data_IF_534348389174
#
_entry.id   IF_534348389174
#
_cell.length_a   1.000
_cell.length_b   1.000
_cell.length_c   1.000
_cell.angle_alpha   90.00
_cell.angle_beta   90.00
_cell.angle_gamma   90.00
#
_symmetry.space_group_name_H-M   'P 1'
#
loop_
_entity.id
_entity.type
_entity.pdbx_description
1 polymer ?
#
# COMPACT_ATOMS: atom_id res chain seq x y z
N UNK A 1 9.48 -20.60 112.22
CA UNK A 1 9.17 -21.50 111.18
C UNK A 1 9.00 -20.97 110.07
N UNK A 2 9.72 -21.65 108.64
CA UNK A 2 9.60 -20.98 107.30
C UNK A 2 7.92 -21.48 106.79
N UNK A 3 7.01 -20.63 106.68
CA UNK A 3 5.46 -21.23 106.23
C UNK A 3 5.78 -21.41 104.78
N UNK A 4 4.56 -21.99 104.13
CA UNK A 4 4.84 -22.92 103.23
C UNK A 4 4.46 -21.47 102.31
N UNK A 5 4.15 -20.64 102.69
CA UNK A 5 3.70 -19.34 101.65
C UNK A 5 5.36 -18.90 101.29
N UNK A 6 6.55 -19.13 101.69
CA UNK A 6 7.93 -18.09 102.29
C UNK A 6 8.24 -19.49 101.08
N UNK A 7 8.06 -20.76 100.89
CA UNK A 7 8.76 -21.51 100.14
C UNK A 7 7.90 -21.27 98.92
N UNK A 8 6.45 -20.87 98.57
CA UNK A 8 5.71 -21.15 97.47
C UNK A 8 6.12 -19.70 96.88
N UNK A 9 6.64 -17.99 97.79
CA UNK A 9 7.36 -17.24 96.57
C UNK A 9 8.66 -17.33 96.56
N UNK A 10 9.62 -18.28 96.92
CA UNK A 10 10.91 -18.51 96.79
C UNK A 10 10.53 -18.92 95.25
N UNK A 11 9.71 -20.30 95.11
CA UNK A 11 9.28 -20.91 94.07
C UNK A 11 8.94 -19.96 92.88
N UNK A 12 7.96 -18.91 92.99
CA UNK A 12 7.42 -18.23 91.61
C UNK A 12 8.53 -17.26 91.46
N UNK A 13 9.61 -16.62 92.37
CA UNK A 13 10.80 -15.88 91.49
C UNK A 13 11.84 -16.72 90.83
N UNK A 14 12.08 -18.00 91.71
CA UNK A 14 12.66 -18.69 90.57
C UNK A 14 11.80 -19.02 89.08
N UNK A 15 10.82 -19.26 89.08
CA UNK A 15 9.78 -19.61 88.11
C UNK A 15 10.20 -18.09 87.25
N UNK A 16 9.32 -16.97 87.58
CA UNK A 16 9.53 -15.82 86.67
C UNK A 16 11.23 -15.36 86.57
N UNK A 17 12.13 -15.61 87.41
CA UNK A 17 13.25 -15.72 86.54
C UNK A 17 13.88 -16.31 85.53
N UNK A 18 13.61 -17.67 85.50
CA UNK A 18 13.91 -18.63 84.69
C UNK A 18 12.88 -18.49 83.08
N UNK A 19 11.58 -17.91 83.30
CA UNK A 19 10.97 -17.21 81.95
C UNK A 19 11.59 -15.78 81.82
N UNK A 20 12.02 -14.89 82.21
CA UNK A 20 12.79 -13.92 81.74
C UNK A 20 14.02 -14.33 81.37
N UNK A 21 15.10 -15.35 81.85
CA UNK A 21 15.89 -16.03 81.40
C UNK A 21 16.01 -16.60 80.16
N UNK A 22 14.79 -17.95 80.04
CA UNK A 22 14.34 -18.23 78.74
C UNK A 22 13.79 -16.70 77.54
N UNK A 23 13.82 -15.86 77.71
CA UNK A 23 13.29 -14.88 77.05
C UNK A 23 12.17 -14.89 76.23
N UNK A 24 11.16 -16.43 77.24
CA UNK A 24 9.90 -16.21 76.35
C UNK A 24 9.13 -14.63 76.31
N UNK A 25 8.88 -13.44 77.01
CA UNK A 25 8.11 -12.21 76.66
C UNK A 25 8.87 -11.97 75.58
N UNK A 26 9.97 -11.78 74.96
CA UNK A 26 10.46 -11.58 73.86
C UNK A 26 10.37 -11.96 72.85
N UNK A 27 10.11 -13.14 72.45
CA UNK A 27 9.62 -13.97 71.51
C UNK A 27 8.78 -13.89 71.35
N UNK A 28 7.69 -13.73 72.56
CA UNK A 28 6.23 -13.19 71.57
C UNK A 28 6.12 -11.86 71.16
N UNK A 29 7.06 -10.92 71.85
CA UNK A 29 6.85 -9.44 71.31
C UNK A 29 7.23 -9.35 69.46
N UNK A 30 8.54 -10.60 69.58
CA UNK A 30 9.12 -10.48 67.85
C UNK A 30 8.00 -11.41 67.15
N UNK A 31 7.00 -12.36 67.48
CA UNK A 31 6.73 -12.81 66.69
C UNK A 31 5.11 -11.73 66.36
N UNK A 32 4.79 -10.74 67.10
CA UNK A 32 3.72 -9.37 66.70
C UNK A 32 4.19 -8.53 65.50
N UNK A 33 5.78 -8.54 66.16
CA UNK A 33 6.40 -7.25 65.01
C UNK A 33 6.86 -7.98 63.67
N UNK A 34 6.51 -9.21 63.85
CA UNK A 34 7.52 -9.38 62.63
C UNK A 34 5.92 -9.94 61.51
N UNK A 35 4.74 -10.11 62.39
CA UNK A 35 3.60 -10.04 61.57
C UNK A 35 2.82 -8.19 61.19
N UNK A 36 3.24 -7.69 62.23
CA UNK A 36 2.76 -6.22 61.46
C UNK A 36 3.89 -5.98 60.42
N UNK A 37 5.37 -6.17 60.73
CA UNK A 37 5.72 -5.94 59.46
C UNK A 37 5.48 -6.67 57.97
N UNK A 38 5.08 -8.04 57.89
CA UNK A 38 4.28 -8.54 57.23
C UNK A 38 3.01 -8.01 56.57
N UNK A 39 2.03 -7.94 57.61
CA UNK A 39 1.03 -6.76 56.71
C UNK A 39 1.28 -5.67 56.46
N UNK A 40 2.05 -5.04 56.79
CA UNK A 40 2.78 -4.02 56.52
C UNK A 40 3.08 -3.64 54.85
N UNK A 41 4.25 -4.35 54.93
CA UNK A 41 4.67 -5.20 53.54
C UNK A 41 3.79 -5.43 52.49
N UNK A 42 2.87 -6.35 52.81
CA UNK A 42 1.59 -6.50 52.07
C UNK A 42 0.89 -5.76 51.87
N UNK A 43 0.12 -4.94 52.67
CA UNK A 43 -0.46 -3.35 52.31
C UNK A 43 0.15 -2.18 51.62
N UNK A 44 1.90 -2.81 51.58
CA UNK A 44 2.08 -1.63 50.60
C UNK A 44 2.32 -2.37 49.40
N UNK A 45 2.88 -3.60 49.02
CA UNK A 45 2.67 -3.76 48.23
C UNK A 45 1.01 -4.15 46.55
N UNK A 46 -0.16 -4.23 47.71
CA UNK A 46 -1.27 -3.82 47.52
C UNK A 46 -1.60 -2.69 46.87
N UNK A 47 -1.04 -1.79 47.86
CA UNK A 47 -1.10 -0.55 46.78
C UNK A 47 -0.39 0.26 45.83
N UNK A 48 0.89 -0.43 45.71
CA UNK A 48 1.73 -0.34 44.34
C UNK A 48 0.94 -0.85 43.57
N UNK A 49 0.17 -2.38 43.74
CA UNK A 49 -0.36 -2.94 42.39
C UNK A 49 -1.61 -2.27 42.23
N UNK A 50 -2.45 -1.58 43.07
CA UNK A 50 -3.17 -0.72 42.85
C UNK A 50 -2.86 0.34 41.86
N UNK A 51 -1.91 1.05 42.04
CA UNK A 51 -1.12 2.33 41.43
C UNK A 51 -0.84 2.19 39.95
N UNK A 52 0.44 0.96 40.10
CA UNK A 52 0.26 0.34 38.41
C UNK A 52 -0.48 0.13 38.10
N UNK A 53 -2.13 -0.98 38.75
CA UNK A 53 -3.13 -1.07 37.46
C UNK A 53 -3.73 0.18 37.18
N UNK A 54 -3.97 1.24 37.77
CA UNK A 54 -4.33 2.80 37.50
C UNK A 54 -3.49 3.27 36.72
N UNK A 55 -2.30 3.06 36.69
CA UNK A 55 -1.45 3.60 35.44
C UNK A 55 -1.59 3.07 34.20
N UNK A 56 -1.54 1.92 34.12
CA UNK A 56 -1.81 1.18 32.71
C UNK A 56 -3.60 1.55 32.49
N UNK A 57 -4.19 1.38 33.31
CA UNK A 57 -5.64 1.96 32.80
C UNK A 57 -5.94 3.30 31.93
N UNK A 58 -4.96 4.36 32.62
CA UNK A 58 -5.13 5.68 32.23
C UNK A 58 -4.12 5.84 31.28
N UNK A 59 -3.08 5.05 30.55
CA UNK A 59 -2.52 4.57 29.52
C UNK A 59 -3.33 4.13 28.56
N UNK A 60 -3.81 2.93 28.81
CA UNK A 60 -4.78 2.43 27.81
C UNK A 60 -6.05 3.30 27.22
N UNK A 61 -6.70 3.94 28.32
CA UNK A 61 -7.64 4.80 27.73
C UNK A 61 -7.11 6.07 27.31
N UNK A 62 -6.13 6.51 26.99
CA UNK A 62 -5.31 7.44 26.51
C UNK A 62 -4.79 7.24 25.28
N UNK A 63 -4.59 5.54 25.25
CA UNK A 63 -3.92 5.21 23.78
C UNK A 63 -5.29 4.55 22.77
N UNK A 64 -6.69 4.49 23.34
CA UNK A 64 -7.98 4.22 22.70
C UNK A 64 -8.38 5.91 22.46
N UNK A 65 -8.39 6.66 22.86
CA UNK A 65 -8.60 8.54 22.53
C UNK A 65 -7.84 8.30 21.61
N UNK A 66 -6.51 8.67 21.55
CA UNK A 66 -5.52 8.50 20.76
C UNK A 66 -5.43 7.27 19.07
N UNK A 67 -6.19 6.33 19.34
CA UNK A 67 -6.38 5.98 18.08
C UNK A 67 -7.79 5.95 17.50
N UNK A 68 -8.94 6.42 18.51
CA UNK A 68 -9.62 7.03 17.64
C UNK A 68 -9.84 8.21 16.60
N UNK A 69 -9.03 9.11 17.19
CA UNK A 69 -8.16 10.42 16.44
C UNK A 69 -7.68 10.01 15.29
N UNK A 70 -6.77 9.13 15.19
CA UNK A 70 -6.04 8.11 14.21
C UNK A 70 -7.22 8.11 13.39
N UNK A 71 -8.03 7.05 13.91
CA UNK A 71 -9.12 6.50 12.61
C UNK A 71 -9.28 7.74 12.13
N UNK A 72 -10.07 8.77 12.46
CA UNK A 72 -10.93 9.56 11.73
C UNK A 72 -10.08 10.80 10.84
N UNK A 73 -8.41 10.82 11.04
CA UNK A 73 -7.77 11.80 10.39
C UNK A 73 -7.18 10.58 9.16
N UNK A 74 -7.28 8.92 9.64
CA UNK A 74 -6.92 8.01 8.61
C UNK A 74 -8.28 7.74 7.53
N UNK A 75 -9.43 8.20 7.80
CA UNK A 75 -10.63 8.14 7.12
C UNK A 75 -10.48 9.20 6.15
N UNK A 76 -10.76 10.34 6.81
CA UNK A 76 -10.30 12.07 5.96
C UNK A 76 -9.51 12.09 5.24
N UNK A 77 -7.90 11.02 5.13
CA UNK A 77 -7.04 11.03 4.64
C UNK A 77 -7.58 10.03 2.90
N UNK A 78 -8.07 8.91 3.82
CA UNK A 78 -8.12 7.98 2.36
C UNK A 78 -9.13 8.67 1.68
N UNK A 79 -10.28 9.71 2.36
CA UNK A 79 -11.54 10.33 1.36
C UNK A 79 -10.89 11.45 0.34
N UNK A 80 -9.97 12.11 0.76
CA UNK A 80 -8.89 13.03 0.06
C UNK A 80 -7.80 12.38 -0.59
N UNK A 81 -6.94 11.08 -0.95
CA UNK A 81 -6.68 10.51 -1.57
C UNK A 81 -8.01 9.74 -2.77
N UNK A 82 -9.08 9.40 -2.30
CA UNK A 82 -9.53 8.87 -3.65
C UNK A 82 -10.44 9.89 -4.44
N UNK A 83 -10.50 10.90 -4.01
CA UNK A 83 -11.25 12.25 -4.56
C UNK A 83 -9.98 12.67 -5.46
N UNK A 84 -8.25 12.89 -5.51
CA UNK A 84 -7.15 13.00 -6.35
C UNK A 84 -7.34 12.16 -6.99
N UNK A 85 -7.55 10.81 -6.87
CA UNK A 85 -7.05 9.40 -7.49
C UNK A 85 -8.46 9.26 -8.35
N UNK A 86 -9.35 9.34 -8.37
CA UNK A 86 -10.74 9.70 -9.18
C UNK A 86 -10.47 11.04 -9.79
N UNK A 87 -10.39 11.89 -9.96
CA UNK A 87 -9.95 13.07 -10.44
C UNK A 87 -8.38 12.91 -11.98
N UNK A 88 -7.30 12.36 -11.38
CA UNK A 88 -6.57 11.71 -12.02
C UNK A 88 -6.70 10.87 -13.04
N UNK A 89 -7.68 9.97 -12.64
CA UNK A 89 -8.00 8.77 -13.44
C UNK A 89 -8.63 9.31 -14.60
N UNK A 90 -9.91 10.21 -14.36
CA UNK A 90 -10.44 11.01 -15.32
C UNK A 90 -9.72 11.77 -16.14
N UNK A 91 -8.86 12.10 -15.53
CA UNK A 91 -7.46 13.14 -16.75
C UNK A 91 -7.09 12.15 -17.72
N UNK A 92 -6.44 11.21 -17.27
CA UNK A 92 -5.40 10.45 -18.04
C UNK A 92 -6.41 9.23 -18.70
N UNK A 93 -7.89 9.34 -18.65
CA UNK A 93 -8.59 8.13 -19.22
C UNK A 93 -9.56 9.12 -20.54
N UNK A 94 -9.11 10.87 -20.24
CA UNK A 94 -9.82 11.78 -21.49
C UNK A 94 -8.80 11.54 -22.37
N UNK A 95 -6.94 11.56 -22.10
CA UNK A 95 -6.28 11.82 -22.73
C UNK A 95 -5.89 10.30 -23.27
N UNK A 96 -6.39 9.51 -22.75
CA UNK A 96 -5.91 7.95 -23.71
C UNK A 96 -7.10 8.14 -24.65
N UNK A 97 -8.37 8.47 -24.51
CA UNK A 97 -9.07 8.79 -25.12
C UNK A 97 -8.87 9.43 -26.45
N UNK A 98 -8.59 10.66 -26.59
CA UNK A 98 -7.98 12.04 -27.28
C UNK A 98 -6.47 11.02 -27.88
N UNK A 99 -5.93 10.61 -26.84
CA UNK A 99 -5.01 9.67 -27.91
C UNK A 99 -5.23 8.71 -28.79
N UNK A 100 -6.17 7.58 -28.58
CA UNK A 100 -6.69 6.64 -29.36
C UNK A 100 -7.28 7.20 -30.40
N UNK A 101 -8.36 8.25 -30.51
CA UNK A 101 -9.01 8.96 -31.53
C UNK A 101 -7.52 9.83 -32.62
N UNK A 102 -6.74 10.28 -31.97
CA UNK A 102 -5.74 10.96 -33.27
C UNK A 102 -5.05 9.36 -33.94
N UNK A 103 -5.01 8.51 -33.25
CA UNK A 103 -4.57 7.29 -34.07
C UNK A 103 -5.14 6.58 -34.69
N UNK A 104 -6.99 6.70 -34.63
CA UNK A 104 -7.54 6.06 -35.85
C UNK A 104 -7.58 7.00 -36.78
N UNK A 105 -8.27 8.35 -36.51
CA UNK A 105 -7.80 9.34 -37.13
C UNK A 105 -6.60 9.28 -38.56
N UNK A 106 -5.90 9.01 -38.04
CA UNK A 106 -4.75 8.95 -38.65
C UNK A 106 -3.91 7.69 -39.73
N UNK A 107 -4.64 6.23 -38.65
CA UNK A 107 -5.36 5.47 -39.59
C UNK A 107 -6.20 5.40 -40.53
N UNK A 108 -7.26 6.24 -40.37
CA UNK A 108 -7.91 6.14 -41.60
C UNK A 108 -7.63 7.09 -42.51
N UNK A 109 -6.78 8.26 -42.56
CA UNK A 109 -6.08 8.98 -43.47
C UNK A 109 -5.08 8.13 -44.08
N UNK A 110 -4.55 7.70 -43.49
CA UNK A 110 -3.73 6.23 -44.54
C UNK A 110 -4.66 5.29 -45.09
N UNK A 111 -5.31 5.16 -44.40
CA UNK A 111 -6.02 4.17 -45.68
C UNK A 111 -6.65 5.08 -46.57
N UNK A 112 -7.20 5.91 -46.60
CA UNK A 112 -8.08 7.02 -47.38
C UNK A 112 -6.49 7.12 -49.26
N UNK A 113 -5.84 7.51 -48.19
CA UNK A 113 -4.42 7.84 -49.33
C UNK A 113 -4.31 6.54 -49.91
N UNK A 114 -4.17 5.45 -49.23
CA UNK A 114 -4.14 4.01 -49.63
C UNK A 114 -4.69 3.64 -50.90
N UNK A 115 -6.17 4.03 -50.22
CA UNK A 115 -7.32 3.21 -51.23
C UNK A 115 -7.62 4.29 -53.07
N UNK A 116 -7.11 5.70 -52.64
CA UNK A 116 -7.08 6.64 -53.73
C UNK A 116 -5.69 5.96 -54.86
N UNK A 117 -4.71 5.83 -53.95
CA UNK A 117 -3.21 4.93 -55.03
C UNK A 117 -3.96 4.09 -55.45
N UNK A 118 -4.00 2.69 -55.22
CA UNK A 118 -5.01 1.91 -55.46
C UNK A 118 -5.84 2.07 -56.90
N UNK A 119 -7.05 3.17 -56.53
CA UNK A 119 -8.15 3.25 -57.67
C UNK A 119 -6.74 3.65 -58.94
N UNK A 120 -6.00 4.70 -58.35
CA UNK A 120 -4.93 5.14 -59.84
C UNK A 120 -4.40 4.02 -60.41
N UNK A 121 -3.89 3.15 -59.88
CA UNK A 121 -2.89 2.16 -59.80
C UNK A 121 -3.57 0.73 -61.39
N UNK A 122 -5.40 0.78 -60.57
CA UNK A 122 -6.34 -0.26 -61.22
C UNK A 122 -6.42 0.81 -62.35
N UNK A 123 -7.27 1.77 -62.78
CA UNK A 123 -6.94 2.97 -63.64
C UNK A 123 -6.11 3.09 -64.63
N UNK A 124 -4.88 2.64 -64.05
CA UNK A 124 -3.38 3.10 -64.76
C UNK A 124 -3.50 1.67 -65.87
N UNK A 125 -3.40 0.71 -64.88
CA UNK A 125 -3.49 -0.52 -65.15
C UNK A 125 -4.45 -1.07 -66.67
N UNK A 126 -6.06 -0.56 -65.91
CA UNK A 126 -6.89 -0.93 -67.74
C UNK A 126 -6.70 0.23 -68.61
N UNK A 127 -6.27 1.58 -68.35
CA UNK A 127 -5.65 2.51 -69.51
C UNK A 127 -4.91 1.63 -70.25
N UNK A 128 -4.09 0.92 -69.48
CA UNK A 128 -2.66 0.25 -70.33
C UNK A 128 -2.89 -0.88 -71.31
N UNK A 129 -4.02 -1.58 -70.57
CA UNK A 129 -4.94 -2.25 -71.07
C UNK A 129 -5.56 -2.39 -72.61
N UNK A 130 -6.49 -1.09 -72.25
CA UNK A 130 -7.01 -0.39 -73.77
C UNK A 130 -5.89 -0.23 -74.53
N UNK A 131 -4.82 0.62 -74.35
CA UNK A 131 -4.01 1.22 -75.36
C UNK A 131 -3.12 -0.23 -75.75
N UNK A 132 -2.65 -1.00 -74.98
CA UNK A 132 -2.42 -2.08 -76.34
C UNK A 132 -3.23 -2.94 -77.30
N UNK A 133 -4.33 -3.07 -76.23
CA UNK A 133 -5.65 -3.74 -77.30
C UNK A 133 -6.40 -2.56 -78.33
N UNK A 134 -5.82 -1.50 -78.35
CA UNK A 134 -5.94 -0.54 -79.10
C UNK A 134 -4.88 -0.40 -80.41
N UNK A 135 -3.31 -0.30 -80.02
CA UNK A 135 -2.20 -1.04 -80.98
C UNK A 135 -2.41 -1.81 -81.43
N UNK A 136 -2.49 -3.54 -80.74
CA UNK A 136 -3.01 -4.05 -81.15
C UNK A 136 -4.11 -4.52 -82.37
N UNK A 137 -4.91 -4.04 -82.37
CA UNK A 137 -6.20 -3.28 -83.74
C UNK A 137 -6.11 -2.64 -84.65
N UNK A 138 -5.18 -1.96 -84.40
CA UNK A 138 -5.15 -0.79 -85.53
C UNK A 138 -3.38 -0.71 -86.35
N UNK A 139 -3.06 -1.87 -85.91
CA UNK A 139 -1.37 -2.17 -86.35
C UNK A 139 -1.64 -3.04 -87.35
N UNK A 140 -1.16 -2.09 -88.57
CA UNK A 140 -1.16 -2.19 -89.90
C UNK A 140 0.28 -2.18 -90.42
N UNK A 141 0.68 -2.99 -91.18
CA UNK A 141 1.71 -2.48 -92.22
C UNK A 141 2.41 -1.59 -92.32
N UNK A 142 1.47 -0.20 -92.56
CA UNK A 142 1.50 1.18 -92.95
C UNK A 142 1.84 1.76 -91.46
N UNK A 143 1.30 1.45 -90.88
CA UNK A 143 1.84 2.03 -89.34
C UNK A 143 3.23 1.29 -88.63
N UNK A 144 3.35 0.27 -89.04
CA UNK A 144 4.94 -0.33 -88.47
C UNK A 144 6.01 0.46 -89.69
N UNK A 145 5.59 0.60 -90.83
CA UNK A 145 6.98 1.65 -91.87
C UNK A 145 6.88 2.89 -91.28
N UNK A 146 6.14 3.57 -90.97
CA UNK A 146 5.76 5.02 -90.39
C UNK A 146 6.92 5.05 -88.98
N UNK A 147 6.24 4.23 -88.07
CA UNK A 147 7.10 4.12 -86.77
C UNK A 147 8.79 4.05 -87.05
N UNK A 148 8.80 3.01 -87.87
CA UNK A 148 10.52 3.00 -88.22
C UNK A 148 10.88 3.61 -88.52
N UNK A 149 10.42 4.48 -89.71
CA UNK A 149 11.28 6.03 -90.43
C UNK A 149 11.27 6.83 -89.45
N UNK A 150 10.16 7.15 -88.44
CA UNK A 150 10.23 7.55 -87.17
C UNK A 150 11.63 7.28 -86.37
N UNK A 151 11.97 6.32 -86.18
CA UNK A 151 12.66 5.68 -85.34
C UNK A 151 14.40 5.76 -86.19
N UNK A 152 14.04 5.18 -87.13
CA UNK A 152 15.56 6.24 -87.72
C UNK A 152 15.62 7.69 -87.29
N UNK A 153 14.52 8.25 -88.15
CA UNK A 153 15.01 9.92 -87.78
C UNK A 153 15.01 10.16 -86.31
N UNK A 154 14.71 9.74 -85.60
CA UNK A 154 15.20 9.95 -83.92
C UNK A 154 16.34 9.79 -83.75
N UNK A 155 16.51 8.34 -84.18
CA UNK A 155 18.21 8.13 -83.88
C UNK A 155 18.92 9.26 -84.64
N UNK A 156 19.01 9.79 -86.06
CA UNK A 156 19.57 10.61 -86.66
C UNK A 156 19.53 11.89 -86.48
N UNK A 157 19.00 11.87 -85.30
CA UNK A 157 18.93 13.30 -84.67
C UNK A 157 19.47 13.39 -83.38
N UNK A 158 19.25 11.96 -82.58
CA UNK A 158 19.80 11.96 -80.71
C UNK A 158 21.44 11.46 -80.96
N UNK A 159 22.11 11.50 -82.47
CA UNK A 159 23.47 11.43 -83.11
C UNK A 159 23.70 12.71 -83.33
#
# INVERSE_FOLDING_TARGET
>A
MFNAEFFVAISFIIFVGLILFLRLPRRILSILDERSLNIQKELEQARNLREEAQKILAKEKKKLEEADVEIVNLLKNAEELTKIFKANAGKLLSEDIERKKKQSELKIKQAESDAIKEVKLKATELSLEIAKAYIKQNFDSKMSSEIFEESIKDLKKNL
#
